data_IF_419261854847
#
_entry.id   IF_419261854847
#
_cell.length_a   1.000
_cell.length_b   1.000
_cell.length_c   1.000
_cell.angle_alpha   90.00
_cell.angle_beta   90.00
_cell.angle_gamma   90.00
#
_symmetry.space_group_name_H-M   'P 1'
#
loop_
_entity.id
_entity.type
_entity.pdbx_description
1 polymer ?
#
# COMPACT_ATOMS: atom_id res chain seq x y z
N UNK A 1 22.18 -3.26 -6.71
CA UNK A 1 21.86 -4.32 -5.26
C UNK A 1 22.68 -3.30 -4.58
N UNK A 2 22.33 -2.46 -3.59
CA UNK A 2 23.02 -1.71 -2.65
C UNK A 2 23.37 0.18 -3.16
N UNK A 3 22.52 0.15 -4.30
CA UNK A 3 22.15 1.69 -4.47
C UNK A 3 20.84 2.38 -3.80
N UNK A 4 21.10 3.75 -3.43
CA UNK A 4 19.98 4.15 -2.80
C UNK A 4 18.50 4.30 -4.01
N UNK A 5 17.78 4.03 -4.30
CA UNK A 5 16.67 4.41 -5.45
C UNK A 5 15.70 5.02 -4.58
N UNK A 6 14.27 5.68 -5.34
CA UNK A 6 13.70 6.25 -4.78
C UNK A 6 12.52 5.20 -5.79
N UNK A 7 11.39 4.45 -4.59
CA UNK A 7 10.11 3.70 -4.76
C UNK A 7 9.03 4.60 -4.84
N UNK A 8 8.43 4.86 -5.65
CA UNK A 8 6.63 5.27 -5.21
C UNK A 8 6.13 3.94 -5.46
N UNK A 9 5.05 4.09 -4.28
CA UNK A 9 3.90 2.61 -4.40
C UNK A 9 2.75 3.61 -3.18
N UNK A 10 1.85 2.41 -3.44
CA UNK A 10 0.59 2.66 -2.19
C UNK A 10 0.71 1.94 -1.62
N UNK A 11 0.79 2.20 -0.50
CA UNK A 11 0.35 1.12 0.79
C UNK A 11 -0.63 0.31 1.19
N UNK A 12 -0.91 -0.93 1.26
CA UNK A 12 -1.63 -2.08 1.04
C UNK A 12 -1.97 -2.50 2.98
N UNK A 13 -1.00 -2.84 3.03
CA UNK A 13 -0.45 -3.30 4.39
C UNK A 13 0.29 -2.92 5.40
N UNK A 14 -0.15 -2.64 6.25
CA UNK A 14 1.00 -2.18 7.13
C UNK A 14 1.18 -2.73 8.67
N UNK A 15 2.03 -3.57 9.27
CA UNK A 15 2.16 -4.85 9.64
C UNK A 15 2.32 -3.90 11.15
N UNK A 16 2.42 -4.15 12.36
CA UNK A 16 1.79 -3.77 13.54
C UNK A 16 4.21 -3.17 14.22
N UNK A 17 4.29 -2.60 15.01
CA UNK A 17 5.64 -2.33 15.19
C UNK A 17 6.23 -3.52 16.45
N UNK A 18 7.36 -3.84 15.56
CA UNK A 18 7.90 -4.50 16.32
C UNK A 18 9.87 -3.96 16.73
N UNK A 19 10.14 -4.33 18.06
CA UNK A 19 11.71 -3.81 18.55
C UNK A 19 12.58 -5.20 17.94
N UNK A 20 13.04 -4.28 17.04
CA UNK A 20 14.54 -5.45 16.21
C UNK A 20 15.85 -5.17 17.22
N UNK A 21 16.64 -5.85 17.43
CA UNK A 21 18.08 -5.99 18.10
C UNK A 21 18.90 -5.46 16.81
N UNK A 22 19.48 -4.58 16.57
CA UNK A 22 20.78 -4.03 15.99
C UNK A 22 22.07 -4.70 16.55
N UNK A 23 22.69 -4.06 18.00
CA UNK A 23 24.00 -4.66 18.30
C UNK A 23 23.71 -4.93 20.05
N UNK A 24 24.18 -6.57 19.81
CA UNK A 24 23.95 -7.51 21.45
C UNK A 24 24.75 -7.08 21.87
N UNK A 25 24.66 -7.12 23.09
CA UNK A 25 25.89 -7.21 23.73
C UNK A 25 25.02 -8.43 24.95
N UNK A 26 26.68 -9.61 24.23
CA UNK A 26 26.69 -10.73 25.27
C UNK A 26 27.53 -11.27 26.28
N UNK A 27 27.08 -11.65 27.34
CA UNK A 27 27.93 -12.33 28.52
C UNK A 27 28.20 -13.82 28.45
N UNK A 28 29.49 -13.70 28.74
CA UNK A 28 29.99 -14.67 28.67
C UNK A 28 29.47 -16.08 29.86
N UNK A 29 28.91 -17.45 29.79
CA UNK A 29 28.47 -17.78 31.50
C UNK A 29 29.53 -18.26 31.81
N UNK A 30 30.60 -18.78 31.48
CA UNK A 30 31.67 -19.37 31.90
C UNK A 30 33.11 -18.45 32.53
N UNK A 31 33.57 -17.33 32.36
CA UNK A 31 34.15 -16.30 32.59
C UNK A 31 33.11 -14.65 32.60
N UNK A 32 31.36 -14.73 32.45
CA UNK A 32 31.50 -13.18 32.70
C UNK A 32 31.80 -12.08 32.34
N UNK A 33 32.33 -12.25 31.06
CA UNK A 33 33.18 -11.32 30.47
C UNK A 33 32.37 -10.90 29.21
N UNK A 34 31.58 -9.47 29.46
CA UNK A 34 30.50 -8.77 28.80
C UNK A 34 31.75 -8.63 26.95
N UNK A 35 30.84 -9.14 26.47
CA UNK A 35 31.11 -8.82 24.36
C UNK A 35 30.67 -7.78 24.44
N UNK A 36 30.34 -6.82 24.28
CA UNK A 36 29.39 -4.95 23.86
C UNK A 36 29.65 -5.32 22.03
N UNK A 37 28.84 -4.49 21.46
CA UNK A 37 28.71 -4.15 20.14
C UNK A 37 28.72 -5.65 18.68
N UNK A 38 28.26 -6.45 18.96
CA UNK A 38 27.93 -7.29 18.36
C UNK A 38 26.78 -7.30 17.55
N UNK A 39 26.96 -6.94 16.11
CA UNK A 39 26.62 -6.47 15.27
C UNK A 39 25.71 -7.49 15.13
N UNK A 40 23.57 -7.60 14.99
CA UNK A 40 23.20 -8.09 14.34
C UNK A 40 22.52 -7.82 13.18
N UNK A 41 22.74 -8.51 11.97
CA UNK A 41 22.35 -8.16 10.48
C UNK A 41 21.57 -9.15 10.10
N UNK A 42 20.08 -9.26 10.22
CA UNK A 42 19.38 -9.43 9.71
C UNK A 42 19.11 -10.82 10.27
N UNK A 43 20.10 -11.44 10.99
CA UNK A 43 20.07 -13.14 11.78
C UNK A 43 20.23 -12.97 13.01
N UNK A 44 20.43 -13.82 13.86
CA UNK A 44 20.74 -13.50 15.05
C UNK A 44 21.85 -14.11 15.38
N UNK A 45 22.87 -13.61 15.67
CA UNK A 45 24.45 -13.66 15.83
C UNK A 45 25.20 -14.05 16.90
N UNK A 46 25.43 -15.04 17.30
CA UNK A 46 26.02 -14.77 18.88
C UNK A 46 27.48 -14.66 18.51
N UNK A 47 28.54 -14.07 19.58
CA UNK A 47 30.50 -14.03 18.91
C UNK A 47 30.34 -15.52 18.68
N UNK A 48 32.00 -15.65 17.76
CA UNK A 48 32.10 -17.85 17.69
C UNK A 48 33.03 -17.74 18.60
N UNK A 49 33.67 -16.52 19.21
CA UNK A 49 34.80 -16.93 20.72
C UNK A 49 34.73 -15.62 21.82
N UNK A 50 34.91 -15.89 23.10
CA UNK A 50 35.02 -15.33 24.00
C UNK A 50 35.94 -14.11 24.14
N UNK A 51 35.96 -12.83 24.06
CA UNK A 51 36.64 -11.93 24.03
C UNK A 51 38.14 -12.03 25.22
N UNK A 52 37.71 -12.67 25.82
CA UNK A 52 38.78 -13.27 27.21
C UNK A 52 39.92 -14.42 26.28
N UNK A 53 41.20 -14.31 26.70
CA UNK A 53 42.27 -15.05 25.96
C UNK A 53 42.16 -16.33 26.30
N UNK A 54 42.03 -16.47 28.41
CA UNK A 54 41.82 -17.21 29.10
C UNK A 54 40.48 -18.42 29.07
N UNK A 55 39.60 -17.92 28.09
CA UNK A 55 38.55 -18.21 27.75
C UNK A 55 37.94 -19.18 26.32
N UNK A 56 37.96 -20.29 26.28
CA UNK A 56 37.61 -20.81 25.22
C UNK A 56 36.31 -21.27 25.07
N UNK A 57 35.35 -20.32 25.87
CA UNK A 57 33.80 -20.43 25.39
C UNK A 57 33.31 -20.19 24.31
N UNK A 58 32.70 -20.93 23.25
CA UNK A 58 32.01 -20.71 22.09
C UNK A 58 30.66 -20.89 21.79
N UNK A 59 29.81 -21.15 22.55
CA UNK A 59 28.33 -21.55 22.39
C UNK A 59 27.68 -21.30 23.99
N UNK A 60 28.40 -20.73 24.74
CA UNK A 60 27.56 -20.27 26.32
C UNK A 60 27.77 -19.02 26.05
N UNK A 61 26.80 -18.03 25.03
CA UNK A 61 26.40 -16.79 25.71
C UNK A 61 25.18 -16.61 26.19
N UNK A 62 25.16 -15.57 27.30
CA UNK A 62 23.71 -14.82 27.44
C UNK A 62 23.32 -13.91 26.82
N UNK A 63 22.33 -13.44 26.46
CA UNK A 63 22.44 -12.05 25.67
C UNK A 63 22.08 -11.31 26.87
N UNK A 64 22.46 -10.43 27.39
CA UNK A 64 22.25 -8.87 28.21
C UNK A 64 21.22 -7.81 27.54
N UNK A 65 19.84 -7.64 27.62
CA UNK A 65 18.75 -6.97 27.26
C UNK A 65 19.33 -5.30 27.35
N UNK A 66 19.94 -5.49 29.36
CA UNK A 66 19.76 -3.97 29.20
C UNK A 66 21.06 -2.97 28.61
N UNK A 67 21.88 -3.90 28.44
CA UNK A 67 23.00 -3.06 27.46
C UNK A 67 23.11 -3.29 25.86
N UNK A 68 21.93 -3.70 25.13
CA UNK A 68 21.64 -4.01 23.84
C UNK A 68 20.97 -3.35 23.61
N UNK A 69 21.41 -2.66 22.28
CA UNK A 69 20.33 -1.75 21.11
C UNK A 69 19.48 -2.20 20.54
N UNK A 70 18.38 -1.55 20.72
CA UNK A 70 16.98 -1.96 19.63
C UNK A 70 16.90 -1.08 19.24
N UNK A 71 16.09 -1.12 18.06
CA UNK A 71 15.34 0.12 16.97
C UNK A 71 14.20 -0.32 17.18
N UNK A 72 13.04 0.65 16.40
CA UNK A 72 12.24 0.22 16.26
C UNK A 72 11.72 -0.26 14.68
N UNK A 73 11.28 -1.48 14.22
CA UNK A 73 11.07 -2.39 13.00
C UNK A 73 9.48 -2.12 12.71
N UNK A 74 9.34 -1.95 11.20
CA UNK A 74 8.00 -2.32 10.94
C UNK A 74 8.03 -2.36 9.41
N UNK A 75 7.20 -3.67 9.25
CA UNK A 75 7.04 -4.01 7.38
C UNK A 75 6.01 -3.52 7.19
N UNK A 76 5.92 -2.80 5.74
CA UNK A 76 4.58 -2.67 5.20
C UNK A 76 4.66 -3.14 3.47
N UNK A 77 3.91 -3.47 3.16
CA UNK A 77 3.58 -4.40 2.03
C UNK A 77 2.89 -3.01 1.06
N UNK A 78 3.78 -2.06 0.20
CA UNK A 78 3.70 -1.37 -0.81
C UNK A 78 2.86 -2.33 -2.14
N UNK A 79 2.27 -1.69 -2.82
CA UNK A 79 1.75 -2.15 -4.55
C UNK A 79 2.31 -0.68 -5.61
N UNK A 80 2.08 -0.82 -6.43
CA UNK A 80 2.77 -0.61 -8.35
C UNK A 80 1.39 0.38 -8.10
N UNK A 81 2.00 1.74 -8.49
CA UNK A 81 0.34 2.51 -8.62
C UNK A 81 0.09 2.48 -10.08
N UNK A 82 -1.53 2.47 -10.44
CA UNK A 82 -2.12 1.96 -10.90
C UNK A 82 -2.04 2.46 -12.38
N UNK A 83 -1.64 3.93 -12.34
CA UNK A 83 -1.27 4.83 -13.33
C UNK A 83 0.21 4.74 -14.25
N UNK A 84 0.66 3.66 -13.84
CA UNK A 84 2.29 2.87 -14.28
C UNK A 84 2.15 1.87 -14.56
N UNK A 85 0.89 1.35 -14.74
CA UNK A 85 0.45 0.02 -15.10
C UNK A 85 0.02 -0.30 -16.72
N UNK A 86 0.83 -0.98 -17.88
CA UNK A 86 -0.70 -0.81 -18.88
C UNK A 86 -1.17 -1.75 -18.42
N UNK A 87 -2.54 -1.54 -19.49
CA UNK A 87 -4.04 -2.25 -18.89
C UNK A 87 -3.43 -3.99 -19.13
N UNK A 88 -4.33 -4.45 -18.22
CA UNK A 88 -4.16 -6.06 -18.21
C UNK A 88 -3.05 -7.22 -17.18
N UNK A 89 -1.93 -6.22 -16.51
CA UNK A 89 -1.84 -6.47 -15.97
C UNK A 89 -1.75 -6.86 -14.28
N UNK A 90 -1.50 -7.65 -13.54
CA UNK A 90 -1.21 -7.68 -12.28
C UNK A 90 -0.50 -6.98 -11.60
N UNK A 91 -0.86 -6.04 -10.99
CA UNK A 91 0.15 -4.77 -10.11
C UNK A 91 1.30 -5.60 -9.09
N UNK A 92 2.45 -5.63 -9.11
CA UNK A 92 3.61 -6.37 -8.25
C UNK A 92 3.10 -5.59 -7.14
N UNK A 93 4.07 -6.22 -6.19
CA UNK A 93 3.98 -5.84 -4.20
C UNK A 93 5.17 -5.97 -3.99
N UNK A 94 5.73 -5.38 -3.15
CA UNK A 94 7.18 -5.21 -2.54
C UNK A 94 6.81 -4.89 -1.16
N UNK A 95 7.35 -5.63 -0.21
CA UNK A 95 7.76 -6.00 1.05
C UNK A 95 8.99 -4.46 1.61
N UNK A 96 8.40 -3.41 1.99
CA UNK A 96 9.08 -2.33 2.57
C UNK A 96 9.49 -2.69 4.13
N UNK A 97 10.72 -2.66 4.75
CA UNK A 97 11.48 -2.09 5.84
C UNK A 97 11.16 -0.68 6.54
N UNK A 98 10.99 -0.69 7.28
CA UNK A 98 11.06 0.71 7.93
C UNK A 98 11.70 0.73 9.46
N UNK A 99 12.83 1.14 9.54
CA UNK A 99 13.41 1.70 11.18
C UNK A 99 13.27 2.91 11.31
N UNK A 100 13.60 2.86 12.54
CA UNK A 100 13.59 4.20 13.75
C UNK A 100 12.40 5.49 13.76
N UNK A 101 12.61 6.40 13.07
CA UNK A 101 11.71 8.08 13.18
C UNK A 101 10.56 7.67 11.67
N UNK A 102 11.17 6.75 10.83
CA UNK A 102 10.45 6.32 9.41
C UNK A 102 8.82 5.32 9.79
N UNK A 103 8.97 4.77 11.35
CA UNK A 103 8.01 3.90 11.76
C UNK A 103 6.87 4.31 11.93
N UNK A 104 5.62 4.08 11.81
CA UNK A 104 4.06 4.96 11.67
C UNK A 104 3.80 6.01 11.01
N UNK A 105 4.86 6.28 10.05
CA UNK A 105 4.82 7.52 9.13
C UNK A 105 4.06 6.84 8.38
N UNK A 106 3.91 5.69 7.52
CA UNK A 106 2.70 5.38 6.50
C UNK A 106 1.57 4.70 7.10
N UNK A 107 0.80 5.37 5.81
CA UNK A 107 -0.92 4.81 6.62
C UNK A 107 -1.29 4.21 5.14
N UNK A 108 -2.03 2.70 5.70
CA UNK A 108 -2.55 1.96 4.70
C UNK A 108 -3.89 2.83 3.73
N UNK A 109 -3.13 2.68 2.44
CA UNK A 109 -4.57 3.90 1.28
C UNK A 109 -3.08 4.99 1.00
N UNK A 110 -2.30 5.27 1.62
CA UNK A 110 -1.50 6.33 1.10
C UNK A 110 -0.47 6.21 0.29
N UNK A 111 0.18 7.14 -1.20
CA UNK A 111 0.85 6.80 -1.58
C UNK A 111 2.30 7.56 -0.97
N UNK A 112 3.37 6.97 -1.11
CA UNK A 112 4.43 7.24 -0.49
C UNK A 112 5.82 7.09 -1.29
N UNK A 113 6.61 8.18 -1.43
CA UNK A 113 7.53 8.14 -1.78
C UNK A 113 8.73 7.46 -0.97
N UNK A 114 9.67 6.13 -0.97
CA UNK A 114 9.91 5.32 -0.24
C UNK A 114 11.30 5.29 -0.86
N UNK A 115 12.57 5.96 0.30
CA UNK A 115 13.83 6.46 0.05
C UNK A 115 14.65 5.33 0.92
N UNK A 116 15.34 4.85 -0.06
CA UNK A 116 16.50 3.39 0.61
C UNK A 116 17.07 2.27 -0.41
N UNK A 117 17.40 1.06 0.07
CA UNK A 117 18.11 0.41 -0.42
C UNK A 117 17.45 -0.96 -0.66
N UNK A 118 17.71 -1.80 -2.12
CA UNK A 118 17.12 -2.80 -2.13
C UNK A 118 18.38 -3.96 -1.49
N UNK A 119 17.39 -4.71 -0.51
CA UNK A 119 18.67 -5.84 0.26
C UNK A 119 17.86 -7.03 -0.29
N UNK A 120 18.68 -8.18 0.02
CA UNK A 120 18.13 -9.31 0.08
C UNK A 120 18.18 -10.05 1.50
N UNK A 121 17.04 -10.99 1.79
CA UNK A 121 16.58 -11.54 3.00
C UNK A 121 16.96 -12.94 2.71
N UNK A 122 17.72 -13.87 3.52
CA UNK A 122 17.52 -14.73 3.57
C UNK A 122 16.14 -16.09 4.16
N UNK A 123 15.40 -16.27 3.38
CA UNK A 123 14.41 -16.98 3.58
C UNK A 123 14.43 -18.31 4.55
N UNK A 124 15.07 -18.34 5.49
CA UNK A 124 15.11 -19.48 6.71
C UNK A 124 13.78 -20.32 6.85
N UNK A 125 12.56 -20.17 6.38
CA UNK A 125 11.25 -20.94 6.49
C UNK A 125 11.30 -21.83 5.98
N UNK A 126 11.57 -21.82 4.52
CA UNK A 126 11.71 -22.83 3.36
C UNK A 126 13.06 -23.79 3.45
N UNK A 127 13.60 -23.48 4.56
CA UNK A 127 14.73 -25.07 5.33
C UNK A 127 14.02 -25.71 5.84
N UNK A 128 12.73 -25.56 6.43
CA UNK A 128 11.73 -26.78 7.10
C UNK A 128 10.89 -27.64 6.16
N UNK A 129 10.81 -26.79 5.42
CA UNK A 129 10.08 -27.49 4.51
C UNK A 129 10.99 -28.87 3.42
N UNK A 130 10.62 -30.43 4.31
CA UNK A 130 11.43 -31.45 3.67
C UNK A 130 11.31 -31.35 1.70
N UNK A 131 12.09 -31.34 1.06
CA UNK A 131 11.62 -31.21 -0.75
C UNK A 131 12.79 -30.57 -1.54
N UNK A 132 13.82 -29.31 -1.37
CA UNK A 132 14.25 -29.37 -1.82
C UNK A 132 16.08 -29.56 -1.47
N UNK A 133 16.69 -30.67 -2.15
CA UNK A 133 18.03 -31.43 -1.87
C UNK A 133 18.61 -30.24 -2.91
N UNK A 134 19.71 -29.38 -2.37
CA UNK A 134 20.68 -28.85 -3.13
C UNK A 134 22.10 -30.28 -3.85
N UNK A 135 22.40 -30.58 -4.33
CA UNK A 135 23.12 -31.40 -4.90
C UNK A 135 25.05 -30.40 -4.84
N UNK A 136 25.45 -31.06 -4.44
CA UNK A 136 26.96 -30.38 -4.76
C UNK A 136 27.54 -31.26 -5.75
N UNK A 137 27.72 -31.31 -6.59
CA UNK A 137 28.24 -32.10 -8.05
C UNK A 137 29.49 -31.60 -7.42
N UNK A 138 30.52 -32.18 -6.71
CA UNK A 138 31.98 -32.24 -6.57
C UNK A 138 32.73 -32.71 -7.90
N UNK A 139 33.70 -32.13 -8.74
CA UNK A 139 34.10 -32.16 -9.47
C UNK A 139 34.96 -33.48 -9.56
N UNK A 140 34.25 -34.49 -9.92
CA UNK A 140 35.79 -35.55 -10.06
C UNK A 140 36.80 -35.44 -10.94
N UNK A 141 37.92 -34.94 -10.59
CA UNK A 141 38.84 -34.94 -11.77
C UNK A 141 39.57 -36.05 -11.30
N UNK A 142 40.00 -37.11 -12.42
CA UNK A 142 40.77 -38.55 -12.17
C UNK A 142 41.89 -38.43 -11.93
N UNK A 143 42.63 -39.59 -11.15
CA UNK A 143 43.79 -40.40 -11.00
C UNK A 143 44.86 -39.30 -11.03
N UNK A 144 45.77 -39.02 -9.60
CA UNK A 144 47.12 -39.84 -9.72
C UNK A 144 47.57 -39.41 -8.45
N UNK A 145 48.40 -40.77 -7.83
CA UNK A 145 49.36 -40.80 -7.00
C UNK A 145 49.21 -40.21 -5.75
N UNK A 146 49.93 -40.66 -4.82
CA UNK A 146 50.60 -40.94 -3.74
C UNK A 146 50.47 -39.62 -2.26
N UNK A 147 49.88 -39.53 -1.28
CA UNK A 147 50.39 -39.73 -0.13
C UNK A 147 51.00 -38.12 0.56
N UNK A 148 50.17 -37.71 1.07
CA UNK A 148 50.55 -37.17 2.47
C UNK A 148 49.40 -36.76 3.48
N UNK A 149 49.17 -36.95 4.77
CA UNK A 149 48.10 -36.83 5.53
C UNK A 149 48.07 -35.20 5.82
N UNK A 150 47.58 -34.58 4.40
CA UNK A 150 47.20 -33.25 5.48
C UNK A 150 46.10 -32.66 5.37
N UNK A 151 45.71 -32.83 7.09
CA UNK A 151 44.33 -32.54 8.09
C UNK A 151 43.25 -31.16 7.13
N UNK A 152 42.64 -31.73 6.21
CA UNK A 152 41.53 -30.89 5.99
C UNK A 152 40.74 -30.17 7.05
N UNK A 153 40.46 -29.36 7.27
CA UNK A 153 39.31 -28.48 8.23
C UNK A 153 38.22 -29.31 7.99
N UNK A 154 37.82 -29.86 9.02
CA UNK A 154 36.61 -30.65 9.17
C UNK A 154 35.53 -29.67 10.47
N UNK A 155 35.04 -28.22 9.81
CA UNK A 155 34.61 -27.46 10.57
C UNK A 155 32.99 -27.10 10.22
N UNK A 156 32.32 -27.62 9.63
CA UNK A 156 30.83 -27.22 9.19
C UNK A 156 30.21 -28.40 8.79
N UNK A 157 29.40 -29.39 10.07
CA UNK A 157 28.62 -30.79 9.67
C UNK A 157 27.26 -30.50 9.77
N UNK A 158 27.09 -29.45 10.49
CA UNK A 158 25.79 -29.22 10.92
C UNK A 158 24.40 -28.73 9.72
N UNK A 159 24.80 -28.19 9.09
CA UNK A 159 24.23 -27.73 8.36
C UNK A 159 25.53 -27.69 6.55
N UNK A 160 24.86 -28.83 6.02
CA UNK A 160 25.18 -29.16 4.59
C UNK A 160 25.11 -27.82 3.59
N UNK A 161 26.03 -27.55 2.82
CA UNK A 161 25.74 -26.51 1.53
C UNK A 161 24.56 -26.86 0.80
N UNK A 162 23.32 -25.90 1.40
CA UNK A 162 22.08 -26.02 0.67
C UNK A 162 21.60 -24.71 0.12
N UNK A 163 20.89 -25.23 -1.04
CA UNK A 163 20.92 -23.55 -1.78
C UNK A 163 19.90 -22.98 -0.56
N UNK A 164 20.71 -21.55 -0.30
CA UNK A 164 19.68 -20.66 0.53
C UNK A 164 18.90 -19.86 -0.49
N UNK A 165 17.73 -19.92 -0.25
CA UNK A 165 16.60 -19.34 -0.57
C UNK A 165 16.64 -17.86 -0.57
N UNK A 166 16.47 -16.50 -1.28
CA UNK A 166 16.67 -15.10 -1.30
C UNK A 166 15.39 -14.71 -1.19
N UNK A 167 15.16 -13.76 -0.76
CA UNK A 167 13.90 -12.76 -1.23
C UNK A 167 14.18 -11.71 -1.17
N UNK A 168 13.71 -10.94 -1.92
CA UNK A 168 14.16 -9.70 -1.89
C UNK A 168 13.12 -8.37 -1.65
N UNK A 169 13.33 -7.63 -0.50
CA UNK A 169 13.54 -6.73 0.18
C UNK A 169 13.73 -5.51 0.19
N UNK A 170 13.20 -4.23 0.43
CA UNK A 170 13.42 -2.99 0.19
C UNK A 170 13.37 -2.42 1.76
N UNK A 171 14.29 -1.59 1.99
CA UNK A 171 15.67 -1.55 3.26
C UNK A 171 15.00 0.82 3.00
N UNK A 172 13.76 1.18 3.62
CA UNK A 172 13.67 2.33 3.47
C UNK A 172 14.06 3.36 4.90
N UNK A 173 15.20 4.35 4.33
CA UNK A 173 15.68 5.51 5.12
C UNK A 173 14.89 6.41 5.71
N UNK A 174 14.32 6.75 4.84
CA UNK A 174 13.27 7.99 4.51
C UNK A 174 12.14 7.62 3.79
N UNK A 175 10.91 8.35 4.25
CA UNK A 175 9.60 8.39 3.31
C UNK A 175 9.09 9.69 3.71
N UNK A 176 8.81 10.23 2.33
CA UNK A 176 8.00 11.15 1.60
C UNK A 176 6.62 11.10 1.36
N UNK A 177 5.36 11.49 2.24
CA UNK A 177 4.11 11.63 1.60
C UNK A 177 3.91 12.22 0.28
N UNK A 178 4.32 11.48 -1.02
CA UNK A 178 4.22 12.08 -2.48
C UNK A 178 3.29 13.55 -3.13
N UNK A 179 2.10 13.77 -1.87
CA UNK A 179 1.08 14.98 -2.11
C UNK A 179 1.21 15.96 -2.24
N UNK A 180 2.77 16.28 -1.31
CA UNK A 180 3.07 17.62 -0.42
C UNK A 180 4.03 18.56 -1.49
N UNK A 181 4.94 17.59 -2.52
CA UNK A 181 6.14 18.66 -2.89
C UNK A 181 5.81 18.81 -4.50
N UNK A 182 4.94 18.01 -5.46
CA UNK A 182 4.99 18.54 -6.52
C UNK A 182 4.15 19.83 -6.79
N UNK A 183 2.94 20.08 -6.58
CA UNK A 183 2.83 21.72 -6.62
C UNK A 183 3.45 22.54 -6.57
N UNK A 184 4.04 23.11 -5.76
CA UNK A 184 5.09 23.85 -5.42
C UNK A 184 5.96 24.14 -6.44
N UNK A 185 6.64 22.91 -6.72
CA UNK A 185 7.64 23.04 -7.43
C UNK A 185 7.14 22.85 -9.26
N UNK A 186 6.02 22.39 -9.61
CA UNK A 186 5.38 22.66 -11.02
C UNK A 186 4.96 23.85 -11.04
N UNK A 187 4.70 24.52 -10.18
CA UNK A 187 3.95 26.18 -10.41
C UNK A 187 5.44 26.97 -10.71
N UNK A 188 6.63 26.50 -9.69
CA UNK A 188 8.04 27.68 -10.53
C UNK A 188 8.27 27.69 -11.46
N UNK A 189 7.88 26.42 -12.73
CA UNK A 189 8.15 26.76 -14.06
C UNK A 189 7.57 27.56 -14.79
N UNK A 190 8.59 28.78 -15.16
CA UNK A 190 7.55 30.32 -15.75
C UNK A 190 7.25 30.12 -17.18
N UNK A 191 7.46 29.18 -17.96
CA UNK A 191 6.32 28.59 -18.90
C UNK A 191 5.21 28.41 -18.71
N UNK A 192 4.79 27.36 -17.65
CA UNK A 192 3.86 26.92 -17.37
C UNK A 192 3.09 27.75 -16.89
N UNK A 193 3.18 28.90 -15.51
CA UNK A 193 2.81 29.69 -15.49
C UNK A 193 2.10 30.35 -16.60
N UNK A 194 2.82 31.03 -17.77
CA UNK A 194 2.31 31.57 -18.65
C UNK A 194 1.44 31.31 -19.35
N UNK A 195 1.26 29.93 -19.55
CA UNK A 195 0.47 28.91 -20.30
C UNK A 195 -1.03 29.00 -19.47
N UNK A 196 -1.17 29.17 -18.13
CA UNK A 196 -1.88 28.81 -17.35
C UNK A 196 -2.43 29.98 -17.40
N UNK A 197 -1.96 31.24 -17.39
CA UNK A 197 -2.71 32.54 -17.42
C UNK A 197 -2.96 32.93 -18.74
N UNK A 198 -2.56 32.44 -20.05
CA UNK A 198 -3.50 32.47 -21.01
C UNK A 198 -4.59 31.77 -21.19
N UNK A 199 -4.60 30.39 -20.64
CA UNK A 199 -6.03 29.55 -20.20
C UNK A 199 -6.70 30.93 -19.39
N UNK A 200 -6.75 31.07 -18.40
CA UNK A 200 -7.58 32.19 -17.19
C UNK A 200 -7.95 33.39 -17.97
N UNK A 201 -7.32 33.83 -18.99
CA UNK A 201 -7.96 34.83 -19.81
C UNK A 201 -8.98 34.34 -20.68
N UNK A 202 -9.05 33.52 -20.85
CA UNK A 202 -10.43 32.54 -22.19
C UNK A 202 -11.77 32.44 -21.71
N UNK A 203 -12.67 33.62 -21.89
CA UNK A 203 -14.36 33.76 -21.17
C UNK A 203 -15.31 32.14 -21.68
N UNK A 204 -14.36 31.59 -22.72
CA UNK A 204 -15.13 30.35 -23.19
C UNK A 204 -14.34 28.94 -22.34
N UNK A 205 -13.47 29.63 -21.25
CA UNK A 205 -12.88 28.32 -20.60
C UNK A 205 -13.50 27.29 -19.92
N UNK A 206 -14.27 27.12 -19.59
CA UNK A 206 -15.52 26.06 -19.41
C UNK A 206 -16.36 25.19 -20.46
N UNK A 207 -16.51 26.14 -21.38
CA UNK A 207 -17.03 25.14 -22.35
C UNK A 207 -15.64 23.94 -23.24
N UNK A 208 -14.67 25.19 -23.37
CA UNK A 208 -13.66 24.28 -24.38
C UNK A 208 -13.39 23.42 -22.89
N UNK A 209 -13.19 23.57 -21.86
CA UNK A 209 -12.54 22.27 -20.68
C UNK A 209 -13.63 21.00 -20.89
N UNK A 210 -14.95 21.55 -20.73
CA UNK A 210 -16.04 20.56 -20.57
C UNK A 210 -15.69 19.58 -21.99
N UNK A 211 -15.60 19.82 -23.11
CA UNK A 211 -15.39 19.60 -24.73
C UNK A 211 -14.00 18.87 -24.27
N UNK A 212 -12.79 19.18 -24.18
CA UNK A 212 -11.66 18.73 -24.23
C UNK A 212 -11.39 17.19 -23.10
N UNK A 213 -12.07 17.55 -22.28
CA UNK A 213 -12.07 15.72 -21.18
C UNK A 213 -12.89 14.88 -21.85
N UNK A 214 -13.27 15.17 -22.84
CA UNK A 214 -14.79 14.04 -23.15
C UNK A 214 -14.44 13.99 -24.57
N UNK A 215 -13.73 13.80 -25.34
CA UNK A 215 -13.74 13.94 -26.89
C UNK A 215 -14.52 12.53 -27.73
N UNK A 216 -14.54 11.43 -27.10
CA UNK A 216 -14.95 10.32 -27.64
C UNK A 216 -16.46 10.29 -26.91
N UNK A 217 -17.03 10.87 -26.44
CA UNK A 217 -18.70 10.94 -25.71
C UNK A 217 -19.19 11.86 -26.31
N UNK A 218 -20.41 11.72 -27.42
CA UNK A 218 -21.32 12.83 -28.21
C UNK A 218 -22.21 12.90 -27.24
N UNK A 219 -22.73 14.55 -26.56
CA UNK A 219 -24.05 15.05 -25.97
C UNK A 219 -23.50 14.86 -24.54
N UNK A 220 -25.04 15.36 -23.57
CA UNK A 220 -24.80 14.98 -22.17
C UNK A 220 -23.69 16.10 -21.89
N UNK A 221 -24.16 16.98 -21.96
CA UNK A 221 -23.01 18.27 -21.92
C UNK A 221 -23.41 18.76 -20.12
N UNK A 222 -24.72 18.51 -19.43
CA UNK A 222 -24.90 19.14 -17.95
C UNK A 222 -24.10 17.91 -17.26
N UNK A 223 -23.93 16.98 -17.43
CA UNK A 223 -23.11 15.19 -17.04
C UNK A 223 -21.84 16.06 -17.12
N UNK A 224 -21.47 16.14 -18.22
CA UNK A 224 -19.66 16.99 -18.27
C UNK A 224 -19.55 17.78 -17.20
N UNK A 225 -20.11 18.70 -17.26
CA UNK A 225 -20.20 19.99 -16.50
C UNK A 225 -20.09 19.45 -14.99
N UNK A 226 -21.11 18.41 -14.64
CA UNK A 226 -20.94 18.23 -13.18
C UNK A 226 -19.81 17.07 -13.22
N UNK A 227 -19.25 16.07 -13.81
CA UNK A 227 -18.26 15.53 -13.62
C UNK A 227 -17.05 16.54 -13.36
N UNK A 228 -16.80 17.31 -14.50
CA UNK A 228 -15.97 18.54 -14.09
C UNK A 228 -15.95 19.01 -12.74
N UNK A 229 -17.34 19.83 -11.93
CA UNK A 229 -16.99 20.44 -10.82
C UNK A 229 -16.68 19.32 -9.99
N UNK A 230 -17.06 18.17 -9.92
CA UNK A 230 -16.68 16.79 -9.20
C UNK A 230 -15.26 16.89 -8.66
N UNK A 231 -14.35 16.96 -10.56
CA UNK A 231 -12.92 16.78 -10.45
C UNK A 231 -12.04 17.57 -9.83
N UNK A 232 -12.84 19.39 -9.92
CA UNK A 232 -12.54 20.82 -9.02
C UNK A 232 -12.27 20.27 -7.74
N UNK A 233 -13.91 19.66 -6.97
CA UNK A 233 -13.72 19.76 -5.30
C UNK A 233 -14.25 20.88 -5.23
N UNK A 234 -14.75 20.63 -4.12
CA UNK A 234 -15.02 22.26 -3.31
C UNK A 234 -13.56 22.40 -2.02
N UNK A 235 -13.84 23.41 -1.40
CA UNK A 235 -13.12 24.01 -0.16
C UNK A 235 -13.64 23.31 1.35
N UNK A 236 -12.96 22.52 2.12
CA UNK A 236 -13.03 21.73 3.00
C UNK A 236 -13.09 22.81 4.49
N UNK A 237 -14.10 23.47 4.99
CA UNK A 237 -13.78 24.11 5.97
C UNK A 237 -14.01 23.91 7.57
N UNK A 238 -13.06 24.43 8.49
CA UNK A 238 -13.01 23.98 9.90
C UNK A 238 -14.32 25.06 10.39
N UNK A 239 -15.07 24.85 10.85
CA UNK A 239 -15.71 25.83 11.78
C UNK A 239 -15.46 25.99 12.99
N UNK A 240 -15.48 27.10 13.66
CA UNK A 240 -15.23 27.31 14.91
C UNK A 240 -15.34 25.96 15.92
N UNK A 241 -16.43 25.34 16.24
CA UNK A 241 -16.26 24.42 16.88
C UNK A 241 -16.00 23.16 16.65
N UNK A 242 -14.74 23.25 16.21
CA UNK A 242 -13.64 22.28 15.67
C UNK A 242 -14.99 21.03 14.67
N UNK A 243 -15.96 21.12 14.39
CA UNK A 243 -16.40 20.21 13.01
C UNK A 243 -15.82 20.56 11.54
N UNK A 244 -15.30 19.48 10.50
CA UNK A 244 -15.15 19.46 9.17
C UNK A 244 -16.35 19.63 8.99
N UNK A 245 -16.93 20.76 7.96
CA UNK A 245 -17.48 21.00 7.18
C UNK A 245 -17.03 19.86 5.57
N UNK A 246 -17.37 19.29 4.91
CA UNK A 246 -17.12 18.55 3.89
C UNK A 246 -17.73 19.37 2.42
N UNK A 247 -16.13 19.72 1.42
CA UNK A 247 -16.04 20.29 0.55
C UNK A 247 -16.08 19.47 -0.58
N UNK A 248 -16.14 17.95 -0.70
CA UNK A 248 -16.40 17.23 -1.82
C UNK A 248 -17.69 16.59 -2.25
N UNK A 249 -18.05 17.12 -3.60
CA UNK A 249 -19.28 16.87 -4.31
C UNK A 249 -18.81 15.00 -4.96
N UNK A 250 -20.62 14.57 -4.14
CA UNK A 250 -20.62 13.24 -4.84
C UNK A 250 -21.70 13.38 -6.02
N UNK A 251 -21.45 12.81 -6.92
CA UNK A 251 -22.62 12.40 -8.35
C UNK A 251 -22.94 11.15 -8.58
N UNK A 252 -23.89 10.59 -8.49
CA UNK A 252 -24.66 10.06 -9.51
C UNK A 252 -25.49 9.95 -10.59
N UNK A 253 -25.52 8.82 -11.78
CA UNK A 253 -25.65 8.92 -12.83
C UNK A 253 -26.98 7.81 -12.86
N UNK A 254 -28.41 8.54 -13.03
CA UNK A 254 -28.92 7.04 -13.75
C UNK A 254 -29.38 7.49 -14.71
N UNK A 255 -29.84 6.29 -15.76
CA UNK A 255 -30.24 6.37 -16.85
C UNK A 255 -30.84 4.97 -17.58
N UNK A 256 -31.02 4.87 -18.64
CA UNK A 256 -31.21 3.40 -19.51
C UNK A 256 -30.10 3.43 -19.82
N UNK A 257 -29.56 1.99 -19.92
CA UNK A 257 -28.73 0.96 -20.55
C UNK A 257 -28.63 1.41 -22.13
N UNK A 258 -27.25 1.19 -22.12
CA UNK A 258 -26.39 1.73 -23.58
C UNK A 258 -26.06 3.53 -23.56
N UNK A 259 -26.25 4.13 -22.78
CA UNK A 259 -25.94 5.48 -22.64
C UNK A 259 -24.69 6.29 -22.49
N UNK A 260 -23.85 5.32 -22.18
CA UNK A 260 -22.57 5.44 -22.31
C UNK A 260 -21.66 6.09 -20.94
N UNK A 261 -22.47 5.69 -19.22
CA UNK A 261 -22.47 5.89 -18.30
C UNK A 261 -21.13 4.93 -17.75
N UNK A 262 -20.65 3.62 -17.86
CA UNK A 262 -19.57 3.55 -18.03
C UNK A 262 -18.10 3.73 -18.42
N UNK A 263 -18.30 4.54 -19.90
CA UNK A 263 -17.30 5.11 -20.48
C UNK A 263 -16.81 6.23 -19.17
N UNK A 264 -17.79 7.32 -19.08
CA UNK A 264 -17.80 8.21 -18.10
C UNK A 264 -16.65 7.67 -17.04
N UNK A 265 -17.50 6.89 -16.29
CA UNK A 265 -16.76 6.41 -15.17
C UNK A 265 -14.88 5.94 -15.30
N UNK A 266 -14.99 4.74 -16.20
CA UNK A 266 -13.58 4.51 -16.81
C UNK A 266 -12.76 5.98 -17.33
N UNK A 267 -13.40 6.42 -18.01
CA UNK A 267 -12.50 7.78 -18.27
C UNK A 267 -11.88 8.74 -17.80
N UNK A 268 -13.16 8.65 -16.53
CA UNK A 268 -12.45 9.38 -15.10
C UNK A 268 -11.68 8.37 -14.57
N UNK A 269 -11.51 7.34 -14.24
CA UNK A 269 -10.62 6.57 -13.57
C UNK A 269 -9.03 6.42 -13.98
N UNK A 270 -9.00 6.94 -15.59
CA UNK A 270 -7.76 7.29 -16.53
C UNK A 270 -7.26 8.44 -15.86
N UNK A 271 -8.23 9.50 -15.85
CA UNK A 271 -8.00 10.88 -16.14
C UNK A 271 -7.50 10.97 -14.47
N UNK A 272 -7.81 10.72 -13.39
CA UNK A 272 -7.65 11.19 -12.64
C UNK A 272 -6.63 10.27 -11.83
N UNK A 273 -5.20 10.78 -10.88
CA UNK A 273 -4.35 10.36 -10.40
C UNK A 273 -4.61 9.59 -9.05
N UNK A 274 -5.54 9.25 -8.63
CA UNK A 274 -6.40 8.74 -7.50
C UNK A 274 -7.58 7.81 -7.63
N UNK A 275 -7.68 7.97 -8.84
CA UNK A 275 -8.86 6.67 -9.01
C UNK A 275 -9.16 6.11 -9.42
N UNK A 276 -10.24 5.02 -8.28
CA UNK A 276 -10.66 3.32 -8.34
C UNK A 276 -11.80 3.19 -9.27
N UNK A 277 -11.47 2.03 -9.95
CA UNK A 277 -12.93 2.06 -11.00
C UNK A 277 -13.41 0.58 -10.17
N UNK A 278 -14.53 0.65 -9.50
CA UNK A 278 -15.01 -0.93 -8.93
C UNK A 278 -16.42 -0.67 -9.93
N UNK A 279 -16.46 -2.03 -9.27
CA UNK A 279 -17.81 -2.82 -9.89
C UNK A 279 -18.73 -3.20 -8.32
N UNK A 280 -19.72 -2.55 -8.57
CA UNK A 280 -20.79 -2.64 -7.23
C UNK A 280 -21.20 -4.17 -7.04
N UNK A 281 -21.20 -5.29 -8.11
CA UNK A 281 -21.56 -6.61 -8.00
C UNK A 281 -20.07 -7.07 -7.43
N UNK A 282 -19.45 -6.78 -7.97
CA UNK A 282 -17.86 -7.33 -7.78
C UNK A 282 -17.21 -7.32 -6.55
N UNK A 283 -17.76 -5.91 -6.25
CA UNK A 283 -17.14 -5.28 -5.03
C UNK A 283 -17.71 -5.70 -3.60
N UNK A 284 -17.43 -6.47 -2.80
CA UNK A 284 -18.06 -6.75 -1.61
C UNK A 284 -17.56 -5.69 -0.03
N UNK A 285 -18.30 -5.65 1.34
CA UNK A 285 -18.29 -4.36 1.89
C UNK A 285 -16.38 -4.42 2.42
N UNK A 286 -15.89 -5.88 2.65
CA UNK A 286 -13.96 -5.79 2.62
C UNK A 286 -13.70 -5.51 1.81
N UNK A 287 -14.13 -5.30 0.15
CA UNK A 287 -13.44 -4.59 -0.59
C UNK A 287 -13.47 -3.31 -0.90
N UNK A 288 -15.04 -2.77 -0.72
CA UNK A 288 -14.86 -1.26 -0.41
C UNK A 288 -14.03 -0.76 0.30
N UNK A 289 -13.89 -1.20 1.49
CA UNK A 289 -13.80 -0.62 3.26
C UNK A 289 -12.72 -1.35 4.02
N UNK A 290 -12.06 -1.34 4.81
CA UNK A 290 -10.71 -2.07 5.20
C UNK A 290 -11.23 -3.40 5.49
N UNK A 291 -10.64 -4.29 5.15
CA UNK A 291 -10.15 -5.72 5.84
C UNK A 291 -9.11 -6.31 6.51
N UNK A 292 -10.26 -6.80 7.65
CA UNK A 292 -9.02 -7.18 8.75
C UNK A 292 -8.77 -8.65 8.58
N UNK A 293 -7.33 -8.59 7.80
CA UNK A 293 -6.97 -10.35 7.48
C UNK A 293 -5.91 -10.23 8.29
N UNK A 294 -6.24 -11.86 9.00
CA UNK A 294 -4.78 -12.92 9.86
C UNK A 294 -3.77 -13.16 8.75
N UNK A 295 -2.51 -12.78 9.02
CA UNK A 295 -1.43 -12.78 8.21
C UNK A 295 -0.80 -14.30 8.51
N UNK A 296 -0.34 -15.15 7.56
CA UNK A 296 0.13 -16.61 8.22
C UNK A 296 1.72 -16.46 8.15
N UNK A 297 2.33 -14.93 7.94
CA UNK A 297 3.51 -15.29 8.45
C UNK A 297 3.49 -15.04 10.34
N UNK A 298 2.85 -13.93 10.78
CA UNK A 298 2.91 -13.12 11.89
C UNK A 298 1.70 -13.60 13.24
N UNK A 299 0.93 -14.55 12.33
CA UNK A 299 -0.65 -15.49 13.08
C UNK A 299 -1.26 -13.87 13.51
N UNK A 300 -0.68 -12.48 13.16
CA UNK A 300 -1.44 -11.05 13.53
C UNK A 300 -2.61 -10.59 12.86
N UNK A 301 -3.12 -9.86 13.18
CA UNK A 301 -4.54 -8.89 12.51
C UNK A 301 -3.79 -7.80 12.26
N UNK A 302 -4.05 -8.12 10.80
CA UNK A 302 -3.60 -7.37 9.75
C UNK A 302 -4.39 -6.41 9.18
N UNK A 303 -4.58 -4.90 9.06
CA UNK A 303 -5.56 -4.05 8.58
C UNK A 303 -5.41 -3.79 6.69
N UNK A 304 -6.09 -4.20 5.84
CA UNK A 304 -5.74 -4.60 4.16
C UNK A 304 -6.56 -3.18 3.70
N UNK A 305 -6.14 -2.46 3.27
CA UNK A 305 -7.05 -0.96 2.71
C UNK A 305 -7.39 -2.07 1.62
N UNK A 306 -8.94 -0.88 1.74
CA UNK A 306 -10.52 -1.24 0.31
C UNK A 306 -9.92 -0.24 -0.72
N UNK A 307 -10.62 -0.37 -1.42
CA UNK A 307 -11.05 0.63 -2.69
C UNK A 307 -11.54 2.41 -2.21
N UNK A 308 -12.18 2.71 -1.23
CA UNK A 308 -12.54 3.63 -0.90
C UNK A 308 -10.98 4.28 -0.21
N UNK A 309 -10.18 3.39 0.62
CA UNK A 309 -9.05 4.33 1.20
C UNK A 309 -7.72 4.36 0.05
N UNK A 310 -7.97 3.53 -1.11
CA UNK A 310 -6.97 3.41 -1.91
C UNK A 310 -7.27 4.87 -2.65
N UNK A 311 -8.42 5.55 -2.65
CA UNK A 311 -8.87 6.34 -3.52
C UNK A 311 -8.89 7.85 -2.86
N UNK A 312 -8.28 8.36 -1.25
CA UNK A 312 -7.66 9.37 -0.66
C UNK A 312 -7.51 10.32 -1.69
N UNK A 313 -8.29 11.50 -1.06
CA UNK A 313 -8.41 12.64 -2.33
C UNK A 313 -8.40 12.65 -3.82
N UNK A 314 -9.16 11.39 -3.70
CA UNK A 314 -9.39 11.43 -5.18
C UNK A 314 -10.56 11.02 -5.50
N UNK A 315 -11.12 10.06 -6.61
CA UNK A 315 -12.27 9.64 -7.09
C UNK A 315 -12.42 8.34 -7.00
N UNK A 316 -13.64 7.97 -6.35
CA UNK A 316 -14.22 6.56 -6.31
C UNK A 316 -15.27 6.42 -7.39
N UNK A 317 -14.85 5.45 -8.44
CA UNK A 317 -16.06 5.32 -9.48
C UNK A 317 -16.58 3.72 -8.78
N UNK A 318 -17.80 3.75 -8.90
CA UNK A 318 -18.91 2.42 -8.67
C UNK A 318 -19.88 2.54 -9.88
N UNK A 319 -19.70 1.51 -10.28
CA UNK A 319 -20.84 1.39 -11.64
C UNK A 319 -21.42 -0.07 -10.92
N UNK A 320 -22.80 -0.41 -11.43
CA UNK A 320 -23.90 -0.84 -11.20
C UNK A 320 -24.58 -0.93 -9.85
N UNK A 321 -24.32 0.75 -9.31
CA UNK A 321 -24.90 0.77 -8.00
C UNK A 321 -26.21 0.26 -7.12
N UNK A 322 -26.88 0.14 -8.05
CA UNK A 322 -28.39 -0.43 -7.87
C UNK A 322 -28.00 -2.28 -7.88
N UNK A 323 -26.75 -2.85 -8.04
CA UNK A 323 -26.63 -4.16 -7.60
C UNK A 323 -25.89 -4.56 -6.27
N UNK A 324 -25.81 -3.26 -6.22
CA UNK A 324 -24.82 -3.69 -4.45
C UNK A 324 -25.46 -4.24 -3.48
N UNK A 325 -25.08 -5.26 -2.70
CA UNK A 325 -25.73 -5.60 -1.51
C UNK A 325 -26.26 -4.40 -0.86
N UNK A 326 -26.93 -4.25 0.45
CA UNK A 326 -27.76 -3.28 1.53
C UNK A 326 -26.51 -3.42 2.53
N UNK A 327 -26.01 -4.50 2.52
CA UNK A 327 -24.50 -4.20 3.93
C UNK A 327 -23.64 -3.47 3.06
N UNK A 328 -23.27 -3.33 2.30
CA UNK A 328 -22.20 -2.85 1.53
C UNK A 328 -22.68 -1.28 1.40
N UNK A 329 -24.27 -0.95 0.97
CA UNK A 329 -24.05 -0.02 0.89
C UNK A 329 -23.89 1.25 1.99
N UNK A 330 -23.98 0.34 3.56
CA UNK A 330 -24.15 1.11 4.95
C UNK A 330 -22.94 1.61 5.30
N UNK A 331 -21.81 0.81 4.89
CA UNK A 331 -20.30 0.98 4.70
C UNK A 331 -20.04 2.31 3.87
N UNK A 332 -20.19 2.19 2.82
CA UNK A 332 -20.65 3.97 2.05
C UNK A 332 -20.83 5.14 2.44
N UNK A 333 -22.60 4.72 3.54
CA UNK A 333 -22.84 5.97 4.14
C UNK A 333 -21.98 6.63 5.05
N UNK A 334 -21.11 5.62 5.58
CA UNK A 334 -20.35 5.93 6.80
C UNK A 334 -19.17 7.19 5.85
N UNK A 335 -18.68 6.31 5.19
CA UNK A 335 -17.66 6.86 4.57
C UNK A 335 -17.93 8.35 3.61
N UNK A 336 -19.15 7.92 2.76
CA UNK A 336 -19.40 9.52 2.53
C UNK A 336 -20.12 11.24 3.48
N UNK A 337 -20.83 10.54 4.52
CA UNK A 337 -20.89 11.61 5.63
C UNK A 337 -19.73 11.96 6.06
N UNK A 338 -19.20 10.74 7.03
CA UNK A 338 -18.19 11.43 7.82
C UNK A 338 -16.74 11.46 7.41
N UNK A 339 -16.50 11.13 6.14
CA UNK A 339 -15.06 10.61 5.08
C UNK A 339 -14.05 10.09 5.87
N UNK A 340 -14.94 8.96 6.85
CA UNK A 340 -13.66 8.25 7.95
C UNK A 340 -14.60 7.00 8.05
N UNK A 341 -13.87 6.14 8.22
CA UNK A 341 -14.22 4.55 8.14
C UNK A 341 -13.69 3.97 9.89
N UNK A 342 -14.82 3.67 10.31
CA UNK A 342 -14.08 2.89 11.66
C UNK A 342 -14.47 1.67 11.78
N UNK A 343 -13.83 0.79 11.82
CA UNK A 343 -13.59 -0.61 12.21
C UNK A 343 -13.45 -1.08 13.40
N UNK A 344 -14.36 -2.00 14.36
CA UNK A 344 -14.04 -2.65 15.08
C UNK A 344 -14.24 -3.77 14.54
N UNK A 345 -13.18 -4.39 14.40
CA UNK A 345 -12.83 -6.29 14.79
C UNK A 345 -12.05 -6.81 14.48
N UNK A 346 -11.91 -8.39 15.60
CA UNK A 346 -10.58 -8.95 16.34
C UNK A 346 -10.25 -8.13 16.87
N UNK A 347 -10.52 -7.43 17.73
CA UNK A 347 -9.87 -6.84 19.15
C UNK A 347 -9.31 -5.30 18.41
N UNK A 348 -8.93 -5.30 17.17
CA UNK A 348 -8.32 -3.79 17.04
C UNK A 348 -9.91 -2.61 16.76
N UNK A 349 -9.53 -1.26 17.23
CA UNK A 349 -10.44 -0.24 16.71
C UNK A 349 -9.40 0.88 16.42
N UNK A 350 -9.75 0.84 15.02
CA UNK A 350 -9.50 1.63 13.98
C UNK A 350 -10.44 2.51 12.97
N UNK A 351 -9.82 3.85 13.38
CA UNK A 351 -9.90 4.74 12.36
C UNK A 351 -9.69 5.43 11.14
N UNK A 352 -9.79 4.87 10.00
CA UNK A 352 -9.36 5.45 8.59
C UNK A 352 -9.94 6.44 7.90
N UNK A 353 -8.95 7.19 7.29
CA UNK A 353 -9.80 8.24 6.26
C UNK A 353 -10.24 7.88 5.22
N UNK A 354 -10.89 8.19 4.82
CA UNK A 354 -11.76 7.87 3.26
C UNK A 354 -12.24 9.57 2.68
N UNK A 355 -11.68 10.31 2.33
CA UNK A 355 -11.90 11.68 1.80
C UNK A 355 -12.04 11.27 0.48
N UNK A 356 -12.73 10.77 -0.43
CA UNK A 356 -13.24 10.63 -1.74
C UNK A 356 -14.25 11.15 -2.13
N UNK A 357 -14.67 11.82 -3.30
CA UNK A 357 -15.69 11.85 -4.06
C UNK A 357 -15.82 10.47 -4.68
N UNK A 358 -17.78 10.25 -4.45
CA UNK A 358 -18.09 9.21 -5.38
C UNK A 358 -18.66 9.27 -6.34
N UNK A 359 -18.25 8.93 -7.48
CA UNK A 359 -19.18 9.15 -8.59
C UNK A 359 -19.37 7.43 -9.26
N UNK A 360 -21.09 7.76 -9.19
CA UNK A 360 -21.86 6.39 -8.78
C UNK A 360 -22.39 6.21 -10.13
N UNK A 361 -22.77 5.47 -10.98
CA UNK A 361 -23.36 4.97 -12.10
C UNK A 361 -24.75 3.88 -11.42
N UNK A 362 -25.90 3.94 -11.83
CA UNK A 362 -27.04 3.36 -11.51
C UNK A 362 -27.91 2.93 -12.67
N UNK A 363 -28.57 1.66 -13.06
CA UNK A 363 -29.72 1.89 -13.87
C UNK A 363 -30.77 1.62 -13.14
N UNK A 364 -32.36 1.91 -14.25
CA UNK A 364 -33.66 1.97 -13.35
C UNK A 364 -33.94 0.15 -13.21
N UNK A 365 -34.64 0.37 -12.34
CA UNK A 365 -35.24 -1.02 -11.79
C UNK A 365 -35.83 -2.05 -13.39
N UNK A 366 -36.34 -1.37 -13.69
CA UNK A 366 -36.42 -2.30 -15.26
C UNK A 366 -35.89 -2.09 -16.50
N UNK A 367 -35.30 -1.62 -16.36
CA UNK A 367 -34.27 -1.45 -17.33
C UNK A 367 -34.34 0.16 -18.32
N UNK A 368 -35.68 0.65 -18.28
CA UNK A 368 -35.77 1.57 -19.01
C UNK A 368 -36.94 2.52 -17.66
N UNK A 369 -36.50 4.00 -17.96
CA UNK A 369 -37.27 5.00 -17.32
C UNK A 369 -38.69 4.76 -17.34
N UNK A 370 -39.76 4.43 -16.54
CA UNK A 370 -40.48 4.49 -16.58
C UNK A 370 -41.49 6.14 -15.82
N UNK A 371 -42.17 6.90 -16.35
CA UNK A 371 -42.50 8.27 -16.48
C UNK A 371 -43.54 8.05 -15.39
N UNK A 372 -44.56 7.10 -15.34
CA UNK A 372 -45.57 7.24 -14.84
C UNK A 372 -45.33 6.81 -13.28
N UNK A 373 -43.86 6.14 -12.68
CA UNK A 373 -44.13 5.79 -11.44
C UNK A 373 -42.69 6.68 -10.59
N UNK A 374 -42.91 7.13 -9.25
CA UNK A 374 -41.87 8.18 -8.92
C UNK A 374 -40.62 7.96 -9.02
N UNK A 375 -39.46 8.55 -8.70
CA UNK A 375 -38.60 8.44 -9.04
C UNK A 375 -37.53 7.57 -8.04
N UNK A 376 -38.40 7.64 -6.66
CA UNK A 376 -37.94 6.36 -5.52
C UNK A 376 -38.71 5.01 -6.15
N UNK A 377 -39.21 4.97 -6.61
CA UNK A 377 -40.16 3.25 -7.07
C UNK A 377 -39.29 3.21 -8.24
N UNK A 378 -38.57 4.15 -9.35
CA UNK A 378 -38.00 3.84 -10.23
C UNK A 378 -36.47 2.80 -9.86
N UNK A 379 -36.12 3.66 -8.46
CA UNK A 379 -34.44 3.76 -8.62
C UNK A 379 -34.79 3.06 -7.17
N UNK A 380 -33.45 1.54 -6.97
CA UNK A 380 -33.60 0.72 -6.06
C UNK A 380 -32.64 1.37 -4.88
N UNK A 381 -32.81 2.35 -4.25
CA UNK A 381 -31.60 3.10 -3.34
C UNK A 381 -32.75 3.40 -1.93
N UNK A 382 -31.82 3.49 -1.12
CA UNK A 382 -32.43 3.85 0.35
C UNK A 382 -32.37 5.54 0.23
N UNK A 383 -33.42 5.77 1.48
CA UNK A 383 -33.92 7.44 1.28
C UNK A 383 -32.59 8.17 2.06
N UNK A 384 -31.74 7.26 3.02
CA UNK A 384 -30.08 8.26 2.69
C UNK A 384 -29.12 8.64 2.05
N UNK A 385 -29.37 7.60 0.56
CA UNK A 385 -28.51 7.95 -0.15
C UNK A 385 -28.93 8.92 -1.48
N UNK A 386 -30.11 8.71 -1.11
CA UNK A 386 -31.15 9.99 -2.10
C UNK A 386 -30.71 11.04 -1.96
#
# INVERSE_FOLDING_TARGET
>A
MGMLIRITGQVIRTYPVHPELVSATFICSDCQMVCPDVEQQFRFTQPLMCRNPVCNNRVHFALDLTRSRFVDFQKVRIQESQSELPHGNIPRCLDIIMRNECVEQAKPGDRCDFIGTLIVLPDVSQLSMPGVRAESAQRTQGSDDKGYNAEGVRGLKALGVRDLTYHLAFLACHITPAEQTNIETLLNSDSKKKRIETMMTDKNLFANLRTSLFPTIYGNDEIKSGILLMLFGGVPKRTMEKTTLRGDINICIVGDPSTAKSQFLKQVAEFSPRAVYTSGKASTAAGLTAAVVKDEESSEFVIEAGALMLADNGVCCIDEFDKMDPKDQVAIHEAMEQQTISITKAGIKATLNARTSILAAANPIAGRYDKTRSLRHNVNMTAPIM
#
